data_IF_518789222025
#
_entry.id   IF_518789222025
#
_cell.length_a   1.000
_cell.length_b   1.000
_cell.length_c   1.000
_cell.angle_alpha   90.00
_cell.angle_beta   90.00
_cell.angle_gamma   90.00
#
_symmetry.space_group_name_H-M   'P 1'
#
loop_
_entity.id
_entity.type
_entity.pdbx_description
1 polymer ?
#
# COMPACT_ATOMS: atom_id res chain seq x y z
N UNK A 1 -5.59 31.10 -13.63
CA UNK A 1 -5.40 30.48 -12.08
C UNK A 1 -4.06 30.06 -12.18
N UNK A 2 -2.69 30.36 -11.51
CA UNK A 2 -2.04 30.37 -11.10
C UNK A 2 -1.62 29.05 -10.23
N UNK A 3 -0.55 28.36 -10.45
CA UNK A 3 0.25 26.94 -10.05
C UNK A 3 0.05 27.49 -8.39
N UNK A 4 -0.75 26.94 -7.23
CA UNK A 4 -0.08 27.22 -6.08
C UNK A 4 0.79 25.88 -5.38
N UNK A 5 1.55 26.89 -4.42
CA UNK A 5 2.47 25.54 -3.80
C UNK A 5 1.84 24.88 -2.75
N UNK A 6 1.91 23.79 -2.93
CA UNK A 6 1.64 22.62 -1.72
C UNK A 6 2.64 22.52 -0.83
N UNK A 7 1.88 21.89 1.02
CA UNK A 7 3.03 21.67 1.89
C UNK A 7 3.25 19.93 1.48
N UNK A 8 4.59 19.78 2.09
CA UNK A 8 4.86 18.21 1.52
C UNK A 8 4.13 17.23 2.79
N UNK A 9 3.20 17.22 2.79
CA UNK A 9 2.19 16.39 4.41
C UNK A 9 1.01 15.70 3.33
N UNK A 10 0.88 14.78 4.39
CA UNK A 10 -0.48 14.01 3.39
C UNK A 10 -1.67 15.31 3.57
N UNK A 11 -2.23 15.18 2.26
CA UNK A 11 -3.57 15.63 2.03
C UNK A 11 -4.67 15.21 2.99
N UNK A 12 -5.06 15.64 3.75
CA UNK A 12 -6.06 15.13 4.45
C UNK A 12 -7.30 15.05 3.58
N UNK A 13 -8.18 16.10 2.75
CA UNK A 13 -9.08 16.40 1.82
C UNK A 13 -8.77 15.00 0.55
N UNK A 14 -10.04 14.10 0.72
CA UNK A 14 -10.24 12.95 -0.53
C UNK A 14 -10.13 13.04 -1.36
N UNK A 15 -10.66 14.35 -1.68
CA UNK A 15 -11.68 14.73 -3.16
C UNK A 15 -9.87 15.54 -3.57
N UNK A 16 -9.30 16.34 -2.80
CA UNK A 16 -7.85 17.18 -3.51
C UNK A 16 -6.80 15.90 -3.34
N UNK A 17 -6.47 14.80 -2.48
CA UNK A 17 -6.07 13.87 -2.88
C UNK A 17 -5.67 12.94 -3.95
N UNK A 18 -7.13 12.43 -4.43
CA UNK A 18 -7.18 12.17 -5.26
C UNK A 18 -6.95 12.81 -7.09
N UNK A 19 -7.16 14.15 -6.95
CA UNK A 19 -6.86 15.02 -8.49
C UNK A 19 -5.34 14.98 -8.33
N UNK A 20 -4.78 15.37 -7.63
CA UNK A 20 -3.13 15.38 -6.72
C UNK A 20 -2.56 14.16 -7.14
N UNK A 21 -2.64 12.92 -6.55
CA UNK A 21 -2.41 11.47 -7.18
C UNK A 21 -2.38 11.20 -8.43
N UNK A 22 -3.66 11.79 -9.18
CA UNK A 22 -3.86 11.46 -10.84
C UNK A 22 -2.77 12.44 -11.64
N UNK A 23 -3.15 13.35 -11.16
CA UNK A 23 -2.34 14.51 -11.72
C UNK A 23 -0.39 14.03 -11.74
N UNK A 24 -0.43 13.66 -10.06
CA UNK A 24 1.05 13.83 -10.01
C UNK A 24 1.74 12.33 -10.96
N UNK A 25 0.95 11.12 -10.91
CA UNK A 25 0.91 9.79 -11.34
C UNK A 25 1.64 10.23 -13.03
N UNK A 26 0.68 10.91 -13.79
CA UNK A 26 0.51 11.10 -14.82
C UNK A 26 1.91 11.96 -15.26
N UNK A 27 2.46 12.52 -14.45
CA UNK A 27 3.91 13.60 -14.27
C UNK A 27 4.98 12.48 -14.29
N UNK A 28 4.65 11.97 -13.50
CA UNK A 28 6.19 10.64 -12.60
C UNK A 28 6.11 9.87 -14.06
N UNK A 29 5.02 9.30 -14.46
CA UNK A 29 4.96 8.00 -16.23
C UNK A 29 5.55 8.87 -16.91
N UNK A 30 5.50 10.34 -17.29
CA UNK A 30 6.03 10.80 -17.76
C UNK A 30 7.17 11.19 -18.02
N UNK A 31 7.81 11.61 -16.71
CA UNK A 31 9.52 11.48 -16.58
C UNK A 31 10.01 10.18 -16.95
N UNK A 32 9.47 9.07 -16.23
CA UNK A 32 9.57 7.91 -16.49
C UNK A 32 10.04 7.42 -17.78
N UNK A 33 9.05 7.84 -18.76
CA UNK A 33 8.88 7.64 -20.08
C UNK A 33 10.37 8.25 -21.10
N UNK A 34 10.36 9.48 -20.42
CA UNK A 34 11.94 10.50 -21.25
C UNK A 34 13.05 9.56 -20.17
N UNK A 35 12.83 9.54 -19.54
CA UNK A 35 13.99 9.12 -18.94
C UNK A 35 14.80 7.70 -19.54
N UNK A 36 13.88 7.12 -20.03
CA UNK A 36 13.79 5.68 -20.31
C UNK A 36 14.33 6.02 -21.87
N UNK A 37 13.52 6.81 -22.96
CA UNK A 37 13.70 7.40 -23.43
C UNK A 37 15.50 7.66 -23.99
N UNK A 38 15.93 8.76 -22.87
CA UNK A 38 17.02 9.16 -23.30
C UNK A 38 18.41 8.67 -22.84
N UNK A 39 18.13 7.83 -21.81
CA UNK A 39 19.39 7.07 -21.55
C UNK A 39 19.52 5.18 -22.28
N UNK A 40 18.48 5.24 -22.83
CA UNK A 40 18.25 3.70 -23.65
C UNK A 40 18.26 2.55 -22.18
N UNK A 41 17.44 3.22 -20.90
CA UNK A 41 17.21 2.01 -19.66
C UNK A 41 15.95 1.80 -19.60
N UNK A 42 15.58 0.48 -19.87
CA UNK A 42 14.40 0.13 -19.19
C UNK A 42 14.03 0.13 -17.34
N UNK A 43 12.93 0.83 -17.15
CA UNK A 43 12.89 1.54 -16.06
C UNK A 43 10.98 1.25 -15.80
N UNK A 44 11.31 0.26 -14.49
CA UNK A 44 10.10 0.08 -13.72
C UNK A 44 9.65 0.66 -13.09
N UNK A 45 8.06 1.14 -12.89
CA UNK A 45 7.52 1.81 -11.60
C UNK A 45 6.37 1.15 -10.66
N UNK A 46 6.40 1.46 -9.43
CA UNK A 46 5.42 0.46 -8.74
C UNK A 46 4.47 1.85 -7.94
N UNK A 47 3.18 1.97 -8.17
CA UNK A 47 2.64 2.75 -7.91
C UNK A 47 1.67 2.56 -6.80
N UNK A 48 1.06 2.69 -5.94
CA UNK A 48 -0.14 2.10 -5.05
C UNK A 48 -0.80 3.26 -4.75
N UNK A 49 -2.35 3.14 -5.62
CA UNK A 49 -3.22 3.98 -5.10
C UNK A 49 -4.36 4.15 -3.97
N UNK A 50 -4.69 5.32 -3.87
CA UNK A 50 -5.50 5.12 -2.90
C UNK A 50 -7.21 4.52 -2.78
N UNK A 51 -7.30 3.98 -4.34
CA UNK A 51 -9.10 3.76 -4.67
C UNK A 51 -8.27 1.86 -4.77
N UNK A 52 -7.09 1.92 -4.75
CA UNK A 52 -7.08 0.16 -5.20
C UNK A 52 -7.35 -0.84 -3.74
N UNK A 53 -7.15 0.11 -2.55
CA UNK A 53 -7.31 -1.01 -1.19
C UNK A 53 -9.17 -1.78 -1.45
N UNK A 54 -10.02 -1.21 -1.68
CA UNK A 54 -11.34 -0.84 -1.45
C UNK A 54 -11.52 -2.19 -3.07
N UNK A 55 -11.49 -2.07 -3.82
CA UNK A 55 -11.62 -2.74 -4.85
C UNK A 55 -10.69 -4.07 -5.07
N UNK A 56 -9.33 -4.00 -4.59
CA UNK A 56 -8.44 -5.52 -3.96
C UNK A 56 -9.07 -6.08 -3.01
N UNK A 57 -10.22 -5.34 -1.95
CA UNK A 57 -11.24 -6.25 -1.00
C UNK A 57 -12.20 -6.73 -1.33
N UNK A 58 -12.91 -6.39 -2.25
CA UNK A 58 -13.84 -6.73 -2.73
C UNK A 58 -13.79 -7.26 -3.44
N UNK A 59 -12.92 -7.41 -4.70
CA UNK A 59 -12.64 -8.55 -5.13
C UNK A 59 -12.07 -10.36 -4.64
N UNK A 60 -11.31 -9.65 -3.65
CA UNK A 60 -10.29 -11.13 -2.45
C UNK A 60 -11.93 -11.18 -1.93
N UNK A 61 -12.65 -10.80 -1.34
CA UNK A 61 -13.83 -10.81 -0.72
C UNK A 61 -14.99 -12.06 -2.17
N UNK A 62 -14.98 -11.36 -3.06
CA UNK A 62 -15.64 -12.65 -3.91
C UNK A 62 -14.86 -13.64 -4.44
N UNK A 63 -13.44 -13.40 -4.70
CA UNK A 63 -12.68 -14.67 -5.10
C UNK A 63 -13.11 -15.60 -3.58
N UNK A 64 -12.56 -15.16 -2.37
CA UNK A 64 -13.49 -15.91 -1.10
C UNK A 64 -14.48 -16.40 -0.58
N UNK A 65 -15.85 -15.75 -1.68
CA UNK A 65 -16.90 -16.82 -2.15
C UNK A 65 -17.20 -17.09 -2.58
N UNK A 66 -16.52 -17.54 -4.15
CA UNK A 66 -16.66 -18.39 -4.75
C UNK A 66 -15.75 -19.61 -4.16
N UNK A 67 -14.82 -19.34 -3.72
CA UNK A 67 -14.01 -21.01 -3.29
C UNK A 67 -14.09 -20.91 -1.74
N UNK A 68 -15.56 -20.30 -1.50
CA UNK A 68 -16.36 -21.55 -0.13
C UNK A 68 -17.33 -22.62 -0.52
N UNK A 69 -17.72 -22.09 -1.91
CA UNK A 69 -18.77 -23.56 -2.35
C UNK A 69 -18.29 -24.85 -2.99
N UNK A 70 -16.29 -24.15 -3.31
CA UNK A 70 -15.72 -25.45 -4.46
C UNK A 70 -15.08 -26.12 -3.12
N UNK A 71 -14.53 -25.32 -2.01
CA UNK A 71 -13.78 -26.38 -0.77
C UNK A 71 -14.49 -26.96 0.07
N UNK A 72 -15.81 -26.63 0.31
CA UNK A 72 -16.31 -27.29 1.44
C UNK A 72 -17.75 -27.37 0.75
N UNK A 73 -17.96 -28.73 0.11
CA UNK A 73 -19.82 -29.00 -0.32
C UNK A 73 -20.35 -29.20 0.60
N UNK A 74 -21.96 -28.48 0.33
CA UNK A 74 -22.98 -29.15 0.92
C UNK A 74 -23.17 -30.14 1.64
N UNK A 75 -24.26 -30.52 2.12
CA UNK A 75 -24.60 -31.56 3.39
C UNK A 75 -24.24 -32.87 2.76
N UNK A 76 -23.42 -33.92 3.36
CA UNK A 76 -23.10 -34.88 3.07
C UNK A 76 -24.01 -35.97 3.69
N UNK A 77 -25.02 -36.77 2.89
CA UNK A 77 -25.71 -37.94 3.08
C UNK A 77 -25.26 -38.80 4.04
N UNK A 78 -24.07 -39.04 4.12
CA UNK A 78 -23.44 -40.18 5.47
C UNK A 78 -23.96 -39.39 6.45
N UNK A 79 -24.21 -38.40 7.22
CA UNK A 79 -24.48 -37.43 8.19
C UNK A 79 -25.72 -37.90 8.57
N UNK A 80 -26.60 -38.62 7.62
CA UNK A 80 -28.26 -38.84 8.03
C UNK A 80 -28.19 -40.54 9.01
N UNK A 81 -27.06 -41.52 8.58
CA UNK A 81 -26.84 -42.83 9.11
C UNK A 81 -26.18 -42.40 10.38
N UNK A 82 -25.67 -41.48 11.05
CA UNK A 82 -25.38 -41.36 12.37
C UNK A 82 -26.36 -41.33 13.77
N UNK A 83 -25.77 -42.41 14.81
CA UNK A 83 -26.54 -42.51 15.25
C UNK A 83 -26.35 -41.30 16.61
N UNK A 84 -27.59 -40.64 17.40
CA UNK A 84 -27.47 -39.48 18.13
C UNK A 84 -25.86 -39.74 18.89
N UNK A 85 -25.04 -40.89 19.45
CA UNK A 85 -23.98 -40.57 20.13
C UNK A 85 -22.85 -40.19 19.40
N UNK A 86 -23.12 -40.54 18.30
CA UNK A 86 -22.01 -40.18 17.18
C UNK A 86 -21.84 -38.94 16.56
N UNK A 87 -23.27 -38.41 16.91
CA UNK A 87 -23.34 -36.81 15.86
C UNK A 87 -23.15 -35.82 17.53
N UNK A 88 -23.01 -36.23 18.18
CA UNK A 88 -22.98 -35.76 19.96
C UNK A 88 -21.35 -35.31 19.53
N UNK A 89 -21.02 -36.62 19.68
CA UNK A 89 -19.40 -36.75 19.71
C UNK A 89 -18.78 -35.52 18.08
N UNK A 90 -19.48 -36.03 17.32
CA UNK A 90 -18.86 -34.74 16.18
C UNK A 90 -19.13 -33.39 16.37
N UNK A 91 -20.18 -32.81 17.17
CA UNK A 91 -20.57 -31.60 17.13
C UNK A 91 -19.66 -31.08 18.49
N UNK A 92 -19.16 -31.92 19.45
CA UNK A 92 -18.25 -31.05 20.70
C UNK A 92 -16.51 -31.22 20.07
N UNK A 93 -16.27 -31.31 19.08
CA UNK A 93 -14.94 -31.30 18.52
C UNK A 93 -15.16 -30.51 17.22
N UNK A 94 -16.58 -30.12 16.92
CA UNK A 94 -16.34 -28.86 15.50
C UNK A 94 -16.42 -27.60 16.52
N UNK A 95 -17.24 -28.02 17.70
CA UNK A 95 -17.31 -26.68 18.84
C UNK A 95 -16.01 -26.16 19.26
N UNK A 96 -14.87 -27.11 19.99
CA UNK A 96 -13.68 -27.14 19.92
C UNK A 96 -13.28 -26.24 18.67
N UNK A 97 -13.13 -27.32 17.55
CA UNK A 97 -12.79 -26.49 16.68
C UNK A 97 -12.80 -24.91 16.34
N UNK A 98 -13.87 -24.58 16.38
CA UNK A 98 -14.19 -23.57 16.24
C UNK A 98 -13.97 -22.37 17.14
N UNK A 99 -13.53 -22.71 18.52
CA UNK A 99 -12.90 -21.96 19.50
C UNK A 99 -11.90 -21.92 19.06
N UNK A 100 -10.94 -22.85 19.02
CA UNK A 100 -9.11 -22.96 18.85
C UNK A 100 -9.27 -21.84 17.45
N UNK A 101 -9.66 -22.09 16.24
CA UNK A 101 -9.59 -21.02 15.37
C UNK A 101 -10.27 -19.34 15.43
N UNK A 102 -11.08 -19.48 16.35
CA UNK A 102 -11.36 -17.90 17.07
C UNK A 102 -10.55 -17.56 17.40
N UNK A 103 -9.12 -18.00 18.76
CA UNK A 103 -8.56 -17.29 19.26
C UNK A 103 -7.68 -17.45 19.06
N UNK A 104 -7.16 -18.00 17.51
CA UNK A 104 -5.98 -17.51 16.89
C UNK A 104 -6.13 -16.74 15.50
N UNK A 105 -7.66 -15.84 15.05
CA UNK A 105 -7.83 -15.06 14.65
C UNK A 105 -7.73 -13.91 15.60
N UNK A 106 -8.27 -13.92 16.40
CA UNK A 106 -8.03 -12.42 17.64
C UNK A 106 -7.08 -12.54 18.13
N UNK A 107 -6.01 -13.55 18.13
CA UNK A 107 -4.40 -13.35 18.28
C UNK A 107 -3.92 -12.50 16.66
N UNK A 108 -4.33 -12.60 15.97
CA UNK A 108 -3.40 -12.46 14.54
C UNK A 108 -4.09 -10.98 14.46
N UNK A 109 -5.23 -10.77 14.90
CA UNK A 109 -5.47 -8.96 14.27
C UNK A 109 -5.23 -8.52 15.70
N UNK A 110 -5.23 -9.22 16.84
CA UNK A 110 -4.32 -7.98 17.89
C UNK A 110 -2.88 -7.62 17.58
N UNK A 111 -2.03 -8.03 16.81
CA UNK A 111 -1.00 -8.13 16.08
C UNK A 111 -0.72 -7.24 14.76
N UNK A 112 -2.04 -6.34 14.07
CA UNK A 112 -1.84 -5.71 13.13
C UNK A 112 -1.63 -4.62 13.99
N UNK A 113 -0.16 -3.95 14.02
CA UNK A 113 0.09 -2.74 14.42
C UNK A 113 -0.65 -1.71 13.60
N UNK A 114 -1.44 -0.82 13.97
CA UNK A 114 -1.92 0.14 13.95
C UNK A 114 -0.79 1.76 13.57
N UNK A 115 0.08 1.72 12.52
CA UNK A 115 1.22 2.66 12.50
C UNK A 115 -0.30 4.26 13.12
N UNK A 116 -0.12 4.18 14.58
CA UNK A 116 -0.69 5.13 14.85
C UNK A 116 0.39 5.60 15.23
N UNK A 117 0.61 7.26 15.02
CA UNK A 117 1.20 8.54 15.46
C UNK A 117 1.12 8.56 16.79
N UNK A 118 2.21 8.37 16.94
CA UNK A 118 2.33 8.78 19.14
C UNK A 118 3.53 9.38 19.27
N UNK A 119 3.88 10.95 18.98
CA UNK A 119 4.90 11.96 20.10
C UNK A 119 4.75 11.37 21.47
N UNK A 120 6.31 11.52 21.84
CA UNK A 120 6.72 13.24 22.10
C UNK A 120 8.49 12.96 22.41
N UNK A 121 9.35 13.40 21.93
CA UNK A 121 9.91 14.43 22.87
C UNK A 121 10.59 15.22 22.63
N UNK A 122 10.21 16.50 22.94
CA UNK A 122 10.92 18.14 22.63
C UNK A 122 12.25 17.66 22.90
N UNK A 123 13.96 18.22 22.66
CA UNK A 123 14.38 19.06 22.72
C UNK A 123 16.38 18.77 21.58
N UNK A 124 16.22 19.83 21.34
CA UNK A 124 17.58 20.12 20.99
C UNK A 124 17.81 20.10 19.76
N UNK A 125 17.80 20.89 18.80
CA UNK A 125 18.89 20.94 17.78
C UNK A 125 18.73 21.58 16.12
N UNK A 126 18.69 22.77 16.40
CA UNK A 126 18.32 23.49 15.16
C UNK A 126 19.46 23.22 13.90
N UNK A 127 19.45 22.37 13.51
CA UNK A 127 20.40 21.87 12.07
C UNK A 127 19.54 22.66 10.82
N UNK A 128 20.11 24.23 10.83
CA UNK A 128 19.56 24.60 9.51
C UNK A 128 20.74 24.22 8.59
N UNK A 129 19.73 23.16 7.35
CA UNK A 129 20.74 22.46 6.03
C UNK A 129 20.84 23.90 5.47
N UNK A 130 22.04 24.27 5.70
CA UNK A 130 22.21 24.89 4.33
C UNK A 130 22.88 24.63 3.20
N UNK A 131 21.85 24.55 2.19
CA UNK A 131 21.94 24.54 0.46
C UNK A 131 23.01 25.09 0.04
N UNK A 132 24.36 24.97 0.04
CA UNK A 132 25.82 25.22 -0.77
C UNK A 132 25.37 25.13 -2.05
N UNK A 133 24.64 25.88 -2.87
CA UNK A 133 24.68 25.98 -4.16
C UNK A 133 26.27 26.41 -4.85
N UNK A 134 26.77 25.49 -4.95
CA UNK A 134 28.34 25.40 -6.12
C UNK A 134 28.07 25.16 -7.20
N UNK A 135 27.68 26.15 -7.91
CA UNK A 135 28.13 25.49 -9.41
C UNK A 135 28.90 26.74 -9.70
N UNK A 136 30.22 26.84 -9.64
CA UNK A 136 31.45 27.58 -10.33
C UNK A 136 31.15 26.91 -11.95
N UNK A 137 30.97 28.00 -12.44
CA UNK A 137 31.01 27.59 -14.08
C UNK A 137 32.39 29.34 -14.01
N UNK A 138 33.37 28.49 -13.76
CA UNK A 138 34.65 29.91 -14.32
C UNK A 138 34.59 29.63 -15.92
N UNK A 139 34.22 30.15 -16.84
CA UNK A 139 34.57 30.51 -18.00
C UNK A 139 35.57 30.96 -18.24
N UNK A 140 36.25 30.50 -19.01
CA UNK A 140 37.96 30.75 -19.36
C UNK A 140 37.74 31.06 -20.77
N UNK A 141 37.46 32.17 -21.25
CA UNK A 141 38.03 32.85 -22.73
C UNK A 141 39.58 32.96 -22.87
N UNK A 142 40.23 32.13 -23.48
CA UNK A 142 41.47 32.14 -24.01
C UNK A 142 41.01 32.70 -25.05
N UNK A 143 41.27 34.20 -25.72
CA UNK A 143 41.65 34.62 -26.81
C UNK A 143 43.08 33.82 -27.32
N UNK A 144 43.36 33.20 -28.44
CA UNK A 144 44.58 33.45 -29.36
C UNK A 144 44.44 34.44 -30.42
N UNK A 145 44.82 35.58 -30.60
CA UNK A 145 45.26 36.30 -31.79
C UNK A 145 45.92 36.13 -32.84
N UNK A 146 46.37 36.22 -33.75
CA UNK A 146 47.27 37.08 -34.70
C UNK A 146 49.05 36.35 -34.84
N UNK A 147 49.16 35.44 -35.91
CA UNK A 147 49.94 35.78 -36.55
C UNK A 147 50.05 35.18 -38.02
#
# INVERSE_FOLDING_TARGET
>A
MVRAKLRMELISNRKALFKTFEKRKKGQEKATHELSTLYEVDIGMIIYGPDQTEKFKEEMQKLSKRMRGAKYPTWDEKYNCLLYDQLKEIVTVLMAKIGAVKVRINSMKGSRIPVSESSLDESVGSRKCSFHAGFSSTSTAAAFGVL
#
